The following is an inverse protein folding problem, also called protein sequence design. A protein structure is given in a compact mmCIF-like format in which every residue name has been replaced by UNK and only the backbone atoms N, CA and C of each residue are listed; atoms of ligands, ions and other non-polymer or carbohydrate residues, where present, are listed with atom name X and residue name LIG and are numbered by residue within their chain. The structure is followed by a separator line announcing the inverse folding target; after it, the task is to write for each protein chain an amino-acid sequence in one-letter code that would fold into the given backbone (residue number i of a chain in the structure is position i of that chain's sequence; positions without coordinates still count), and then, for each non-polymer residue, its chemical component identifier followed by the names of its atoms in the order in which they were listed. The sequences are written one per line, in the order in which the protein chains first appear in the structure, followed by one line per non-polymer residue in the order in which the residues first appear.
data_IF_722316136644
#
_entry.id   IF_722316136644
#
_cell.length_a   1.000
_cell.length_b   1.000
_cell.length_c   1.000
_cell.angle_alpha   90.00
_cell.angle_beta   90.00
_cell.angle_gamma   90.00
#
_symmetry.space_group_name_H-M   'P 1'
#
loop_
_entity.id
_entity.type
_entity.pdbx_description
1 polymer ?
#
# COMPACT_ATOMS: atom_id res chain seq x y z
N UNK A 1 -9.10 8.58 -35.25
CA UNK A 1 -8.82 7.06 -34.50
C UNK A 1 -7.88 6.60 -34.65
N UNK A 2 -6.62 6.36 -33.65
CA UNK A 2 -5.83 6.05 -33.58
C UNK A 2 -5.92 4.58 -33.66
N UNK A 3 -4.91 3.38 -33.82
CA UNK A 3 -5.00 1.88 -34.08
C UNK A 3 -4.30 2.08 -33.27
N UNK A 4 -4.70 1.32 -31.81
CA UNK A 4 -3.87 0.77 -30.81
C UNK A 4 -2.66 -0.51 -31.40
N UNK A 5 -1.83 -0.22 -32.15
CA UNK A 5 -0.05 -0.79 -32.27
C UNK A 5 -0.36 -2.17 -31.21
N UNK A 6 -0.63 -3.72 -31.71
CA UNK A 6 -0.84 -5.04 -30.57
C UNK A 6 1.03 -4.61 -30.49
N UNK A 7 1.28 -4.02 -29.59
CA UNK A 7 3.09 -5.04 -29.09
C UNK A 7 3.10 -5.85 -28.78
N UNK A 8 4.10 -6.95 -29.60
CA UNK A 8 4.97 -8.42 -29.41
C UNK A 8 5.18 -8.36 -27.63
N UNK A 9 4.93 -9.82 -27.28
CA UNK A 9 5.05 -9.53 -25.99
C UNK A 9 6.85 -9.51 -25.37
N UNK A 10 7.15 -9.35 -26.07
CA UNK A 10 9.10 -9.79 -26.00
C UNK A 10 9.65 -7.90 -26.23
N UNK A 11 8.44 -6.94 -26.90
CA UNK A 11 8.54 -5.89 -26.54
C UNK A 11 8.21 -5.12 -24.82
N UNK A 12 7.29 -5.71 -25.04
CA UNK A 12 6.58 -5.06 -23.12
C UNK A 12 7.43 -5.89 -22.46
N UNK A 13 8.26 -6.73 -22.07
CA UNK A 13 9.01 -7.31 -20.86
C UNK A 13 10.55 -6.46 -21.21
N UNK A 14 11.01 -5.74 -22.38
CA UNK A 14 11.95 -4.06 -22.14
C UNK A 14 11.49 -3.30 -21.08
N UNK A 15 10.09 -2.88 -20.96
CA UNK A 15 9.57 -2.01 -19.65
C UNK A 15 10.01 -2.64 -18.75
N UNK A 16 10.19 -3.73 -18.39
CA UNK A 16 9.59 -4.41 -16.72
C UNK A 16 10.57 -4.26 -15.68
N UNK A 17 10.26 -3.99 -14.67
CA UNK A 17 11.33 -3.85 -13.76
C UNK A 17 12.53 -4.81 -13.84
N UNK A 18 13.85 -4.62 -13.39
CA UNK A 18 14.92 -5.88 -13.30
C UNK A 18 15.47 -5.40 -11.91
N UNK A 19 15.87 -6.58 -10.93
CA UNK A 19 16.92 -6.50 -9.95
C UNK A 19 18.53 -5.94 -10.19
N UNK A 20 18.92 -5.24 -10.04
CA UNK A 20 20.38 -4.68 -9.98
C UNK A 20 21.18 -5.80 -9.14
N UNK A 21 22.44 -6.58 -9.50
CA UNK A 21 22.96 -7.19 -8.86
C UNK A 21 24.14 -6.72 -8.57
N UNK A 22 24.93 -5.83 -9.23
CA UNK A 22 26.47 -5.42 -9.61
C UNK A 22 26.23 -3.54 -9.91
N UNK A 23 27.11 -2.87 -9.63
CA UNK A 23 27.31 -1.70 -9.85
C UNK A 23 26.90 -1.47 -11.38
N UNK A 24 28.02 -2.16 -12.30
CA UNK A 24 27.38 -1.98 -13.34
C UNK A 24 26.30 -2.14 -14.59
N UNK A 25 25.14 -2.71 -14.22
CA UNK A 25 24.08 -2.72 -14.31
C UNK A 25 23.23 -1.60 -14.37
N UNK A 26 23.56 -0.40 -13.44
CA UNK A 26 22.73 0.46 -12.74
C UNK A 26 22.98 1.53 -14.16
N UNK A 27 21.96 2.07 -14.79
CA UNK A 27 22.00 3.30 -15.77
C UNK A 27 22.54 4.20 -15.62
N UNK A 28 23.99 4.59 -16.42
CA UNK A 28 24.86 5.66 -16.71
C UNK A 28 24.31 6.95 -15.63
N UNK A 29 22.77 7.19 -16.25
CA UNK A 29 22.38 8.69 -15.47
C UNK A 29 22.62 8.54 -14.11
N UNK A 30 21.95 6.98 -13.49
CA UNK A 30 22.08 7.24 -12.00
C UNK A 30 23.80 7.13 -11.17
N UNK A 31 24.97 6.56 -12.36
CA UNK A 31 25.56 5.95 -11.58
C UNK A 31 26.82 6.84 -10.88
N UNK A 32 26.49 8.50 -11.06
CA UNK A 32 27.13 9.00 -10.65
C UNK A 32 26.43 9.75 -8.89
N UNK A 33 25.10 9.78 -8.81
CA UNK A 33 24.56 9.67 -7.35
C UNK A 33 24.35 8.55 -6.85
N UNK A 34 24.48 7.48 -7.76
CA UNK A 34 24.91 6.03 -6.86
C UNK A 34 25.95 5.53 -6.01
N UNK A 35 27.23 6.20 -6.63
CA UNK A 35 28.35 5.74 -5.97
C UNK A 35 28.35 6.30 -4.70
N UNK A 36 28.13 7.01 -3.84
CA UNK A 36 27.67 7.86 -2.23
C UNK A 36 27.24 5.89 -1.77
N UNK A 37 26.67 4.90 -2.43
CA UNK A 37 26.71 3.47 -2.01
C UNK A 37 27.80 2.78 -2.41
N UNK A 38 28.71 3.36 -3.09
CA UNK A 38 29.68 2.26 -3.55
C UNK A 38 30.41 1.94 -2.60
N UNK A 39 31.11 1.17 -2.32
CA UNK A 39 31.98 0.95 -0.81
C UNK A 39 31.39 0.31 0.07
N UNK A 40 29.90 -0.15 0.22
CA UNK A 40 29.12 -0.97 0.95
C UNK A 40 29.82 -2.54 0.92
N UNK A 41 30.18 -3.60 1.91
CA UNK A 41 30.30 -4.80 1.88
C UNK A 41 29.50 -5.80 1.20
N UNK A 42 28.33 -5.23 0.82
CA UNK A 42 27.41 -5.92 0.25
C UNK A 42 26.56 -5.14 -0.58
N UNK A 43 26.71 -5.30 -2.03
CA UNK A 43 25.33 -4.35 -3.19
C UNK A 43 24.32 -4.51 -2.31
N UNK A 44 23.77 -3.22 -2.41
CA UNK A 44 22.29 -2.95 -2.00
C UNK A 44 21.25 -3.61 -2.82
N UNK A 45 19.79 -4.03 -2.22
CA UNK A 45 18.94 -4.28 -2.61
C UNK A 45 18.39 -3.39 -3.80
N UNK A 46 18.53 -3.43 -5.21
CA UNK A 46 18.46 -2.43 -6.33
C UNK A 46 17.32 -2.94 -6.81
N UNK A 47 16.57 -1.66 -8.02
CA UNK A 47 15.21 -2.57 -8.82
C UNK A 47 15.36 -0.97 -9.98
N UNK A 48 15.86 -1.52 -10.79
CA UNK A 48 15.74 -1.07 -11.80
C UNK A 48 14.37 -0.52 -12.48
N UNK A 49 13.34 0.65 -12.77
CA UNK A 49 12.11 0.23 -13.34
C UNK A 49 12.67 1.32 -14.74
N UNK A 50 12.69 0.53 -15.81
CA UNK A 50 12.81 1.42 -17.35
C UNK A 50 11.23 2.20 -17.37
N UNK A 51 11.36 3.29 -17.92
CA UNK A 51 10.31 4.29 -18.43
C UNK A 51 9.44 3.05 -19.53
N UNK A 52 8.15 3.58 -19.24
CA UNK A 52 7.11 2.93 -19.53
C UNK A 52 5.73 3.82 -20.05
N UNK A 53 6.09 4.30 -21.48
CA UNK A 53 5.11 5.56 -21.99
C UNK A 53 3.91 5.20 -22.28
N UNK A 54 3.15 3.85 -21.54
CA UNK A 54 1.83 4.10 -21.93
C UNK A 54 1.10 3.47 -20.39
N UNK A 55 2.14 3.64 -19.57
CA UNK A 55 1.64 3.78 -18.10
C UNK A 55 2.04 5.41 -17.19
N UNK A 56 0.38 5.64 -16.92
CA UNK A 56 0.46 7.29 -16.39
C UNK A 56 1.60 6.97 -15.37
N UNK A 57 1.88 5.86 -14.31
CA UNK A 57 2.39 6.48 -13.18
C UNK A 57 3.86 6.10 -13.66
N UNK A 58 4.24 5.07 -14.87
CA UNK A 58 5.26 4.93 -14.98
C UNK A 58 6.32 6.02 -16.40
N UNK A 59 6.10 6.51 -16.16
CA UNK A 59 6.25 7.19 -17.71
C UNK A 59 8.18 7.69 -17.32
N UNK A 60 8.63 7.88 -16.27
CA UNK A 60 10.00 8.50 -16.22
C UNK A 60 10.65 7.06 -15.71
N UNK A 61 12.13 7.14 -15.95
CA UNK A 61 12.93 6.19 -15.51
C UNK A 61 13.28 6.08 -14.12
N UNK A 62 13.11 4.83 -13.45
CA UNK A 62 13.25 4.97 -11.75
C UNK A 62 14.33 4.03 -11.13
N UNK A 63 14.79 4.48 -10.42
CA UNK A 63 15.68 3.43 -9.54
C UNK A 63 15.18 3.19 -8.15
N UNK A 64 14.92 2.12 -7.37
CA UNK A 64 14.74 2.74 -5.83
C UNK A 64 15.89 1.64 -5.23
N UNK A 65 16.29 1.75 -4.17
CA UNK A 65 17.74 1.06 -3.53
C UNK A 65 17.42 0.45 -2.12
N UNK A 66 17.13 -0.29 -1.25
CA UNK A 66 17.32 -0.54 -0.29
C UNK A 66 18.14 -0.53 0.41
N UNK A 67 19.01 -0.19 1.32
CA UNK A 67 20.45 0.36 2.13
C UNK A 67 20.33 0.52 3.62
N UNK A 68 20.68 -0.28 4.14
CA UNK A 68 20.87 0.08 5.77
C UNK A 68 19.03 0.11 6.21
N UNK A 69 18.75 0.97 6.77
CA UNK A 69 17.45 1.18 7.18
C UNK A 69 16.69 2.74 6.56
N UNK A 70 17.30 2.72 5.09
CA UNK A 70 17.08 3.56 4.35
C UNK A 70 16.39 2.88 2.95
N UNK A 71 15.26 4.03 2.16
CA UNK A 71 14.87 3.98 0.91
C UNK A 71 15.37 4.76 0.26
N UNK A 72 16.38 4.83 -0.98
CA UNK A 72 16.15 5.58 -2.27
C UNK A 72 15.77 5.82 -3.46
N UNK A 73 14.97 6.23 -3.41
CA UNK A 73 14.20 6.61 -4.81
C UNK A 73 14.76 7.70 -5.72
N UNK A 74 15.12 6.98 -6.57
CA UNK A 74 15.78 7.78 -8.02
C UNK A 74 14.88 8.18 -9.13
N UNK A 75 14.46 9.27 -9.61
CA UNK A 75 13.49 9.31 -10.11
C UNK A 75 14.43 10.15 -11.62
N UNK A 76 14.22 10.02 -12.98
CA UNK A 76 14.62 10.69 -14.06
C UNK A 76 13.88 12.18 -14.38
N UNK A 77 14.26 13.20 -13.70
CA UNK A 77 12.91 14.37 -14.53
C UNK A 77 13.51 15.39 -15.14
N UNK A 78 13.39 15.58 -16.67
CA UNK A 78 13.57 16.58 -17.52
C UNK A 78 15.41 16.34 -17.71
N UNK A 79 16.13 15.44 -17.44
CA UNK A 79 17.61 14.81 -17.32
C UNK A 79 18.05 15.50 -16.65
N UNK A 80 17.37 15.29 -15.17
CA UNK A 80 18.31 15.91 -13.84
C UNK A 80 17.21 14.59 -13.26
N UNK A 81 18.32 14.00 -12.16
CA UNK A 81 17.73 13.33 -11.15
C UNK A 81 17.56 14.12 -9.60
N UNK A 82 16.10 13.36 -9.46
CA UNK A 82 15.44 13.79 -8.54
C UNK A 82 15.71 12.56 -7.19
N UNK A 83 15.87 12.39 -5.65
CA UNK A 83 16.47 11.43 -5.03
C UNK A 83 15.63 11.70 -3.79
N UNK A 84 15.19 11.06 -3.24
CA UNK A 84 14.29 11.16 -2.04
C UNK A 84 14.74 9.70 -1.15
N UNK A 85 15.24 10.42 -0.35
CA UNK A 85 15.63 9.12 0.67
C UNK A 85 15.15 8.88 2.30
N UNK A 86 13.90 8.06 2.17
CA UNK A 86 13.15 7.61 3.03
C UNK A 86 13.89 7.17 4.00
N UNK A 87 14.43 7.48 5.16
CA UNK A 87 13.95 6.43 6.73
C UNK A 87 13.01 5.72 7.23
N UNK A 88 13.31 4.23 7.29
CA UNK A 88 12.29 3.63 7.87
C UNK A 88 11.34 3.93 8.94
N UNK A 89 11.84 4.44 9.92
CA UNK A 89 11.13 5.25 11.06
C UNK A 89 10.61 6.43 10.51
N UNK A 90 10.80 6.98 9.64
CA UNK A 90 9.94 7.92 8.84
C UNK A 90 8.73 7.88 8.25
N UNK A 91 8.71 6.90 7.52
CA UNK A 91 7.65 6.24 6.63
C UNK A 91 6.52 5.97 7.79
N UNK A 92 5.56 6.88 7.13
CA UNK A 92 4.39 7.39 7.74
C UNK A 92 2.50 6.14 7.50
N UNK A 93 2.99 5.50 5.84
CA UNK A 93 2.49 4.43 5.48
C UNK A 93 3.13 4.34 4.35
N UNK A 94 2.85 2.61 3.85
CA UNK A 94 3.15 2.62 2.49
C UNK A 94 1.83 1.61 1.88
N UNK A 95 1.94 2.08 0.47
CA UNK A 95 0.75 1.29 -0.34
C UNK A 95 1.40 0.78 -1.30
N UNK A 96 0.64 -0.32 -1.50
CA UNK A 96 0.84 -1.85 -2.39
C UNK A 96 -0.57 -1.80 -3.10
N UNK A 97 -0.69 -1.45 -4.10
CA UNK A 97 -1.89 -1.44 -5.26
C UNK A 97 -1.40 -2.60 -6.34
N UNK A 98 -2.44 -3.29 -6.53
CA UNK A 98 -2.07 -4.58 -7.85
C UNK A 98 -3.62 -4.80 -8.67
N UNK A 99 -3.70 -4.34 -9.53
CA UNK A 99 -5.18 -4.38 -10.40
C UNK A 99 -4.58 -4.91 -11.88
N UNK A 100 -4.94 -5.96 -12.36
CA UNK A 100 -4.51 -7.02 -13.42
C UNK A 100 -3.22 -6.78 -13.49
N UNK A 101 -2.76 -6.66 -15.18
CA UNK A 101 -1.02 -5.71 -15.24
C UNK A 101 -0.93 -4.86 -14.71
N UNK A 102 -0.91 -3.65 -14.39
CA UNK A 102 -0.62 -2.72 -13.17
C UNK A 102 -0.83 -2.41 -11.82
N UNK A 103 0.61 -2.35 -11.77
CA UNK A 103 0.90 -2.46 -9.94
C UNK A 103 1.72 -1.61 -9.71
N UNK A 104 1.59 -1.20 -8.36
CA UNK A 104 2.14 -0.16 -7.76
C UNK A 104 2.83 -0.23 -6.66
N UNK A 105 4.21 0.12 -6.19
CA UNK A 105 4.27 0.65 -4.30
C UNK A 105 3.81 2.70 -4.63
N UNK A 106 3.47 2.73 -3.48
CA UNK A 106 3.62 4.25 -2.76
C UNK A 106 4.37 4.44 -1.27
N UNK A 107 5.49 4.76 -1.23
CA UNK A 107 5.71 4.89 0.02
C UNK A 107 5.85 6.73 0.50
N UNK A 108 5.03 7.10 1.84
CA UNK A 108 4.57 8.43 2.00
C UNK A 108 5.51 8.52 3.06
N UNK A 109 6.13 9.44 3.66
CA UNK A 109 6.93 9.75 4.54
C UNK A 109 7.35 11.20 4.98
N UNK A 110 7.67 11.14 6.03
CA UNK A 110 8.57 12.80 6.24
C UNK A 110 10.10 12.77 5.83
N UNK A 111 10.70 13.49 5.10
CA UNK A 111 11.93 13.97 4.67
C UNK A 111 12.03 15.36 4.37
N UNK A 112 13.08 15.62 5.57
CA UNK A 112 13.45 17.23 5.27
C UNK A 112 12.45 18.10 6.06
N UNK A 113 11.56 17.39 7.02
CA UNK A 113 10.36 17.77 7.70
C UNK A 113 9.52 18.20 6.51
N UNK A 114 9.30 17.73 5.79
CA UNK A 114 8.34 17.73 4.37
C UNK A 114 7.37 16.44 4.47
N UNK A 115 6.26 16.29 4.22
CA UNK A 115 5.80 15.31 3.59
C UNK A 115 5.99 14.77 2.25
N UNK A 116 6.37 13.82 1.72
CA UNK A 116 7.16 13.40 0.49
C UNK A 116 6.47 11.84 0.07
N UNK A 117 5.69 11.92 -1.21
CA UNK A 117 5.39 10.71 -2.01
C UNK A 117 5.94 10.33 -2.76
N UNK A 118 6.44 8.94 -3.27
CA UNK A 118 7.09 8.62 -4.61
C UNK A 118 6.07 7.36 -4.21
N UNK A 119 5.71 7.29 -5.68
CA UNK A 119 5.01 5.79 -6.59
C UNK A 119 5.74 5.77 -7.86
N UNK A 120 5.67 4.05 -7.48
CA UNK A 120 6.65 3.38 -8.52
C UNK A 120 5.75 2.16 -8.80
N UNK A 121 5.10 2.41 -10.31
CA UNK A 121 4.50 2.23 -11.08
C UNK A 121 4.85 0.82 -11.91
N UNK A 122 4.09 -0.42 -12.23
CA UNK A 122 5.70 -2.33 -12.80
C UNK A 122 4.46 -2.79 -13.09
N UNK A 123 4.88 -3.90 -13.96
CA UNK A 123 3.85 -4.77 -14.69
C UNK A 123 3.85 -5.60 -13.02
N UNK A 124 2.63 -6.38 -12.87
CA UNK A 124 2.54 -7.41 -11.99
C UNK A 124 3.29 -8.93 -11.51
N UNK A 125 3.38 -8.74 -12.96
CA UNK A 125 4.32 -9.94 -13.35
C UNK A 125 5.61 -10.11 -12.33
N UNK A 126 6.27 -8.93 -12.18
CA UNK A 126 7.63 -8.33 -11.31
C UNK A 126 7.05 -7.98 -10.25
N UNK A 127 6.13 -8.52 -9.39
CA UNK A 127 5.73 -8.26 -8.02
C UNK A 127 6.38 -8.69 -6.74
N UNK A 128 7.02 -9.77 -7.57
CA UNK A 128 8.02 -10.51 -6.61
C UNK A 128 9.53 -9.70 -6.43
N UNK A 129 9.43 -8.95 -7.42
CA UNK A 129 10.72 -7.15 -6.74
C UNK A 129 10.50 -6.35 -5.69
N UNK A 130 9.20 -6.27 -5.80
CA UNK A 130 9.12 -5.17 -4.99
C UNK A 130 8.12 -5.38 -3.12
N UNK A 131 7.67 -6.95 -3.15
CA UNK A 131 7.33 -7.35 -2.44
C UNK A 131 8.05 -7.07 -0.75
N UNK A 132 8.94 -7.69 -1.25
CA UNK A 132 10.43 -7.48 -0.22
C UNK A 132 10.62 -6.63 0.40
N UNK A 133 10.61 -5.09 -0.45
CA UNK A 133 10.88 -3.78 -0.01
C UNK A 133 10.07 -3.48 0.92
N UNK A 134 8.36 -3.41 0.58
CA UNK A 134 7.58 -3.64 1.42
C UNK A 134 7.19 -4.12 2.82
N UNK A 135 8.03 -5.34 2.46
CA UNK A 135 8.25 -6.34 3.90
C UNK A 135 9.02 -5.57 4.81
N UNK A 136 10.31 -5.36 3.93
CA UNK A 136 11.42 -4.87 5.41
C UNK A 136 10.87 -3.48 5.58
N UNK A 137 10.12 -2.56 4.91
CA UNK A 137 9.91 -1.38 5.81
C UNK A 137 9.27 -1.78 6.93
N UNK A 138 7.94 -2.54 6.65
CA UNK A 138 6.98 -2.94 7.52
C UNK A 138 7.65 -3.64 9.17
N UNK A 139 8.78 -4.56 8.87
CA UNK A 139 9.23 -5.10 9.88
C UNK A 139 10.35 -4.43 10.63
N UNK A 140 10.90 -3.23 9.63
CA UNK A 140 11.72 -1.82 10.52
C UNK A 140 11.28 -1.30 11.46
N UNK A 141 9.93 -1.36 10.90
CA UNK A 141 9.56 -0.10 11.65
C UNK A 141 8.63 -0.61 13.10
N UNK A 142 8.25 -1.98 13.02
CA UNK A 142 7.62 -3.08 14.09
C UNK A 142 8.41 -3.48 14.62
N UNK A 143 8.77 -3.90 15.88
CA UNK A 143 9.09 -4.79 16.78
C UNK A 143 8.04 -5.64 16.25
N UNK A 144 8.05 -7.08 16.22
CA UNK A 144 7.09 -8.20 15.82
C UNK A 144 7.58 -8.87 17.42
N UNK A 145 6.09 -9.44 18.14
CA UNK A 145 6.66 -10.27 19.28
C UNK A 145 6.04 -11.44 18.75
N UNK A 146 7.16 -12.50 19.11
CA UNK A 146 6.30 -14.25 18.68
C UNK A 146 5.19 -14.07 19.10
N UNK A 147 4.66 -14.69 17.72
CA UNK A 147 3.11 -15.20 18.28
C UNK A 147 2.44 -16.65 17.27
N UNK A 148 1.65 -17.21 17.67
CA UNK A 148 1.22 -18.54 16.44
C UNK A 148 0.79 -17.84 15.75
N UNK A 149 1.23 -17.65 14.39
CA UNK A 149 0.73 -17.05 13.34
C UNK A 149 -0.20 -18.25 12.92
N UNK A 150 -0.33 -19.31 12.80
CA UNK A 150 -1.51 -20.31 12.64
C UNK A 150 -3.01 -19.86 13.19
N UNK A 151 -3.05 -19.41 14.82
CA UNK A 151 -4.24 -19.68 15.31
C UNK A 151 -4.36 -17.92 14.91
N UNK A 152 -3.96 -16.79 14.82
CA UNK A 152 -3.59 -15.82 14.50
C UNK A 152 -4.53 -15.55 12.80
N UNK A 153 -4.28 -16.39 11.98
CA UNK A 153 -4.66 -16.36 10.92
C UNK A 153 -6.17 -17.27 10.48
N UNK A 154 -6.31 -18.37 11.72
CA UNK A 154 -7.85 -18.55 12.05
C UNK A 154 -8.74 -17.40 12.19
N UNK A 155 -8.73 -16.87 13.06
CA UNK A 155 -9.10 -15.46 13.19
C UNK A 155 -10.19 -14.64 12.08
N UNK A 156 -9.54 -15.04 10.73
CA UNK A 156 -10.11 -14.65 9.71
C UNK A 156 -10.43 -15.90 9.16
N UNK A 157 -11.24 -16.76 9.60
CA UNK A 157 -11.36 -18.19 8.56
C UNK A 157 -13.51 -17.21 8.36
N UNK A 158 -13.76 -16.99 9.22
CA UNK A 158 -15.58 -16.37 8.72
C UNK A 158 -15.52 -15.43 7.81
N UNK A 159 -14.33 -14.99 7.16
CA UNK A 159 -14.38 -14.38 5.77
C UNK A 159 -14.36 -15.35 4.58
N UNK A 160 -14.24 -16.53 4.59
CA UNK A 160 -14.64 -17.90 3.63
C UNK A 160 -15.81 -17.64 2.89
N UNK A 161 -16.69 -17.41 4.23
CA UNK A 161 -18.33 -17.48 3.72
C UNK A 161 -18.72 -15.82 3.58
N UNK A 162 -18.24 -14.76 4.12
CA UNK A 162 -18.75 -13.58 3.12
C UNK A 162 -17.89 -13.02 2.25
N UNK A 163 -16.89 -13.32 2.22
CA UNK A 163 -15.76 -13.11 0.93
C UNK A 163 -14.82 -13.73 0.73
N UNK A 164 -14.41 -14.82 -0.05
CA UNK A 164 -13.29 -15.27 -0.37
C UNK A 164 -12.46 -14.59 -1.24
N UNK A 165 -12.21 -13.08 -1.83
CA UNK A 165 -11.53 -12.58 -2.42
C UNK A 165 -10.81 -11.84 -0.99
N UNK A 166 -11.62 -10.94 0.22
CA UNK A 166 -10.64 -10.45 0.98
C UNK A 166 -10.47 -11.26 2.17
N UNK A 167 -10.88 -12.69 2.29
CA UNK A 167 -9.97 -13.81 3.20
C UNK A 167 -8.79 -13.89 2.56
N UNK A 168 -8.90 -14.27 1.37
CA UNK A 168 -7.02 -14.17 0.39
C UNK A 168 -6.14 -12.88 0.81
N UNK A 169 -7.27 -11.73 0.44
CA UNK A 169 -6.08 -10.81 0.98
C UNK A 169 -5.70 -10.54 2.19
N UNK A 170 -6.46 -10.64 3.34
CA UNK A 170 -6.23 -10.55 4.38
C UNK A 170 -5.30 -11.31 4.65
N UNK A 171 -5.26 -12.73 4.41
CA UNK A 171 -4.00 -13.61 4.65
C UNK A 171 -2.65 -13.15 3.96
N UNK A 172 -2.78 -12.68 3.11
CA UNK A 172 -1.39 -12.51 2.26
C UNK A 172 -0.97 -11.02 3.03
N UNK A 173 -1.74 -9.95 3.48
CA UNK A 173 -1.33 -8.93 4.22
C UNK A 173 -0.51 -8.91 5.55
N UNK A 174 -0.78 -10.43 6.86
CA UNK A 174 -0.89 -10.11 8.29
C UNK A 174 0.95 -10.59 7.69
N UNK A 175 2.02 -10.28 8.17
CA UNK A 175 3.26 -10.83 8.49
C UNK A 175 3.47 -12.21 9.73
N UNK A 176 4.40 -12.60 9.46
CA UNK A 176 4.78 -13.27 10.53
C UNK A 176 4.70 -12.97 11.96
N UNK A 177 4.12 -13.52 12.97
CA UNK A 177 4.52 -13.29 14.23
C UNK A 177 3.50 -11.80 14.45
N UNK A 178 2.49 -11.70 13.41
CA UNK A 178 1.38 -10.64 13.61
C UNK A 178 -0.18 -10.94 14.49
N UNK A 179 -0.03 -10.23 15.74
CA UNK A 179 -1.17 -11.09 16.55
C UNK A 179 -2.53 -9.93 15.64
N UNK A 180 -3.59 -10.47 15.00
CA UNK A 180 -4.93 -9.88 15.00
C UNK A 180 -5.81 -9.60 15.48
N UNK A 181 -5.86 -8.52 16.19
CA UNK A 181 -6.44 -7.97 17.45
C UNK A 181 -8.27 -7.41 16.94
N UNK A 182 -8.66 -6.93 15.89
CA UNK A 182 -9.77 -7.09 15.15
C UNK A 182 -9.65 -6.76 13.81
N UNK A 183 -10.78 -6.81 13.27
CA UNK A 183 -11.37 -7.23 11.68
C UNK A 183 -12.51 -6.63 11.36
N UNK A 184 -12.39 -6.00 10.40
CA UNK A 184 -13.86 -4.92 10.29
C UNK A 184 -13.96 -5.16 8.64
N UNK A 185 -14.99 -5.49 8.31
CA UNK A 185 -15.39 -5.95 6.65
C UNK A 185 -16.36 -5.29 6.50
N UNK A 186 -16.38 -4.36 5.61
CA UNK A 186 -17.55 -3.37 4.68
C UNK A 186 -17.47 -3.81 3.33
N UNK A 187 -19.06 -4.36 2.90
CA UNK A 187 -19.09 -4.81 1.79
C UNK A 187 -19.64 -3.79 0.66
N UNK A 188 -19.75 -3.54 -0.56
CA UNK A 188 -20.00 -2.19 -1.15
C UNK A 188 -21.54 -1.60 -1.04
N UNK A 189 -21.23 -0.56 -0.83
CA UNK A 189 -22.14 0.22 -0.58
C UNK A 189 -22.79 1.04 -1.21
N UNK A 190 -24.27 0.92 -1.93
CA UNK A 190 -25.04 1.37 -3.32
C UNK A 190 -26.47 1.76 -2.68
N UNK A 191 -26.07 3.46 -3.05
CA UNK A 191 -27.45 4.13 -2.75
C UNK A 191 -28.35 4.46 -4.06
N UNK A 192 -29.86 4.36 -3.70
CA UNK A 192 -30.82 4.86 -4.71
C UNK A 192 -30.64 5.76 -5.31
N UNK A 193 -30.16 6.10 -6.12
CA UNK A 193 -30.07 7.55 -7.19
C UNK A 193 -31.24 7.58 -8.03
N UNK A 194 -32.40 6.56 -7.92
CA UNK A 194 -33.13 6.56 -9.11
C UNK A 194 -34.73 5.29 -8.85
N UNK A 195 -35.70 5.66 -8.94
CA UNK A 195 -36.33 4.09 -8.58
C UNK A 195 -35.98 2.53 -8.96
N UNK A 196 -35.29 2.59 -9.93
CA UNK A 196 -34.39 1.54 -10.30
C UNK A 196 -32.73 1.54 -10.49
N UNK A 197 -32.16 2.92 -10.21
CA UNK A 197 -30.92 2.99 -10.76
C UNK A 197 -30.48 3.27 -9.30
N UNK A 198 -29.22 2.43 -9.48
CA UNK A 198 -27.87 2.35 -7.74
C UNK A 198 -26.57 2.87 -8.55
N UNK A 199 -26.11 4.14 -7.66
CA UNK A 199 -24.86 4.72 -7.60
C UNK A 199 -24.48 4.00 -6.47
N UNK A 200 -23.24 3.73 -6.85
CA UNK A 200 -21.90 3.07 -5.59
C UNK A 200 -21.58 4.46 -5.22
N UNK A 201 -21.41 4.21 -3.36
CA UNK A 201 -21.05 5.29 -2.70
C UNK A 201 -19.37 4.68 -2.20
N UNK A 202 -19.59 3.56 -2.00
CA UNK A 202 -17.85 2.99 -1.53
C UNK A 202 -17.86 1.36 -2.03
N UNK A 203 -16.57 0.82 -2.54
CA UNK A 203 -16.37 -0.54 -2.63
C UNK A 203 -16.20 -1.35 -1.38
N UNK A 204 -16.21 -1.94 -1.52
CA UNK A 204 -16.04 -3.19 -0.29
C UNK A 204 -14.39 -2.86 0.26
N UNK A 205 -14.29 -2.80 1.52
CA UNK A 205 -12.74 -2.64 1.70
C UNK A 205 -13.01 -3.55 3.38
N UNK A 206 -11.46 -3.58 3.83
CA UNK A 206 -11.84 -4.39 5.07
C UNK A 206 -10.38 -3.36 5.90
N UNK A 207 -10.85 -3.41 7.00
CA UNK A 207 -9.58 -3.19 8.18
C UNK A 207 -9.34 -3.88 9.49
N UNK A 208 -8.13 -4.31 9.00
CA UNK A 208 -7.45 -4.89 10.18
C UNK A 208 -6.14 -4.70 11.07
N UNK A 209 -6.50 -4.26 12.16
CA UNK A 209 -6.10 -4.20 13.25
C UNK A 209 -4.94 -4.86 13.75
N UNK A 210 -3.70 -5.40 13.56
CA UNK A 210 -3.07 -5.73 13.99
C UNK A 210 -2.12 -5.11 15.64
N UNK A 211 -1.27 -6.07 16.45
CA UNK A 211 -0.57 -5.37 17.53
C UNK A 211 0.89 -4.01 16.87
N UNK A 212 0.60 -3.84 15.67
CA UNK A 212 1.74 -3.34 15.27
C UNK A 212 1.74 -2.54 14.64
N UNK A 213 0.30 -2.89 13.49
CA UNK A 213 -0.32 -1.66 12.48
C UNK A 213 -1.91 -2.07 12.45
N UNK A 214 -2.06 -0.95 11.04
CA UNK A 214 -3.55 -0.66 10.79
C UNK A 214 -3.05 -1.46 9.39
N UNK A 215 -4.12 -2.47 9.23
CA UNK A 215 -3.90 -2.57 7.44
C UNK A 215 -5.16 -2.05 6.92
N UNK A 216 -5.63 -1.43 5.71
CA UNK A 216 -6.51 -1.25 4.96
C UNK A 216 -6.86 -1.48 3.72
N UNK A 217 -7.48 -2.64 2.97
CA UNK A 217 -7.23 -3.04 1.94
C UNK A 217 -8.65 -2.98 1.14
N UNK A 218 -8.53 -2.33 0.11
CA UNK A 218 -9.48 -1.47 -0.48
C UNK A 218 -9.60 -2.70 -2.38
N UNK A 219 -10.77 -2.29 -2.70
CA UNK A 219 -11.26 -2.82 -4.41
C UNK A 219 -10.67 -1.27 -4.50
N UNK A 220 -10.29 -1.54 -5.90
CA UNK A 220 -9.88 -0.08 -7.24
C UNK A 220 -11.55 0.31 -7.27
N UNK A 221 -11.09 2.20 -7.40
CA UNK A 221 -12.50 2.56 -7.99
C UNK A 221 -13.26 2.11 -9.02
N UNK A 222 -12.10 1.93 -9.78
CA UNK A 222 -12.68 1.73 -11.58
C UNK A 222 -12.77 3.02 -12.09
N UNK A 223 -12.85 3.24 -13.32
CA UNK A 223 -14.27 3.82 -14.01
C UNK A 223 -15.34 3.50 -14.19
N UNK A 224 -15.94 4.18 -14.15
CA UNK A 224 -17.89 3.57 -13.95
C UNK A 224 -18.22 2.82 -14.76
N UNK A 225 -17.25 2.39 -15.88
CA UNK A 225 -17.33 1.29 -17.50
C UNK A 225 -16.99 0.47 -17.49
N UNK A 226 -16.18 0.06 -16.53
CA UNK A 226 -15.26 -1.39 -16.79
C UNK A 226 -15.69 -2.38 -15.83
N UNK A 227 -16.69 -3.57 -15.62
CA UNK A 227 -16.83 -4.39 -14.80
C UNK A 227 -15.59 -5.29 -14.09
N UNK A 228 -14.46 -5.11 -15.15
CA UNK A 228 -13.21 -5.27 -14.97
C UNK A 228 -12.51 -5.16 -13.64
N UNK A 229 -12.87 -3.91 -13.26
CA UNK A 229 -12.37 -3.17 -11.97
C UNK A 229 -12.13 -4.35 -10.98
N UNK A 230 -12.72 -4.67 -11.06
CA UNK A 230 -12.58 -6.21 -9.50
C UNK A 230 -11.43 -6.99 -9.56
N UNK A 231 -10.80 -6.93 -10.37
CA UNK A 231 -10.05 -7.64 -10.30
C UNK A 231 -8.48 -7.02 -9.99
N UNK A 232 -8.33 -6.89 -8.61
CA UNK A 232 -7.39 -5.95 -7.64
C UNK A 232 -7.96 -5.79 -6.38
N UNK A 233 -6.56 -5.65 -5.54
CA UNK A 233 -6.82 -5.22 -4.49
C UNK A 233 -5.58 -3.55 -4.33
N UNK A 234 -6.07 -2.93 -3.10
CA UNK A 234 -5.29 -1.67 -2.79
C UNK A 234 -4.78 -2.07 -0.74
N UNK A 235 -3.43 -1.85 -0.83
CA UNK A 235 -3.64 -2.63 0.85
C UNK A 235 -3.05 -1.25 1.38
N UNK A 236 -3.03 -0.42 1.82
CA UNK A 236 -1.98 1.11 2.98
C UNK A 236 -1.56 -0.49 4.34
N UNK A 237 -0.43 -0.59 5.08
CA UNK A 237 0.16 -0.75 5.64
C UNK A 237 0.44 0.37 6.69
N UNK A 238 -0.32 0.98 7.61
CA UNK A 238 0.00 2.18 8.68
C UNK A 238 0.07 1.92 9.51
N UNK A 239 1.53 2.06 10.24
CA UNK A 239 2.17 1.62 11.48
C UNK A 239 1.77 2.62 12.51
N UNK A 240 1.03 1.83 13.66
CA UNK A 240 -0.03 2.20 14.67
C UNK A 240 0.69 3.42 15.04
N UNK A 241 1.85 3.75 15.55
CA UNK A 241 2.71 4.80 15.82
C UNK A 241 3.26 5.79 15.46
N UNK A 242 2.40 5.52 13.91
CA UNK A 242 2.27 6.82 12.91
C UNK A 242 1.13 7.48 12.44
N UNK A 243 -0.07 6.83 13.90
CA UNK A 243 -1.57 7.60 13.67
C UNK A 243 -1.70 7.80 14.85
N UNK A 244 -2.13 9.06 14.65
CA UNK A 244 -2.41 10.51 15.44
C UNK A 244 -3.90 9.86 16.23
N UNK A 245 -4.83 9.53 15.95
CA UNK A 245 -6.39 9.10 16.02
C UNK A 245 -6.68 8.78 15.31
N UNK A 246 -7.90 7.76 15.29
CA UNK A 246 -9.10 7.15 14.60
C UNK A 246 -10.62 7.64 15.05
N UNK A 247 -11.11 8.30 14.32
CA UNK A 247 -12.82 9.57 14.33
C UNK A 247 -13.62 8.54 13.31
N UNK A 248 -14.83 8.93 14.25
CA UNK A 248 -16.65 8.57 13.50
C UNK A 248 -16.46 9.70 13.06
N UNK A 249 -17.42 10.21 11.94
CA UNK A 249 -17.97 11.16 11.66
C UNK A 249 -19.10 10.66 10.99
N UNK A 250 -20.66 10.97 11.86
CA UNK A 250 -22.27 10.97 11.69
C UNK A 250 -22.18 11.57 10.49
N UNK A 251 -22.82 11.13 9.08
CA UNK A 251 -23.75 12.00 8.60
C UNK A 251 -25.45 11.60 9.43
N UNK A 252 -25.78 12.67 9.77
CA UNK A 252 -27.66 12.74 10.53
C UNK A 252 -28.52 12.32 9.85
N UNK A 253 -28.63 12.38 8.30
CA UNK A 253 -29.65 12.21 7.29
C UNK A 253 -28.68 10.73 6.49
N UNK A 254 -27.85 9.81 6.53
CA UNK A 254 -27.42 9.24 5.94
C UNK A 254 -26.71 7.93 6.83
N UNK A 255 -27.79 6.46 6.21
CA UNK A 255 -27.37 5.05 6.88
C UNK A 255 -25.96 4.49 6.40
N UNK A 256 -25.14 5.46 6.94
CA UNK A 256 -23.61 5.83 7.05
C UNK A 256 -22.63 6.51 7.54
N UNK A 257 -21.67 6.47 7.51
CA UNK A 257 -20.62 7.37 8.08
C UNK A 257 -19.47 6.97 7.99
N UNK A 258 -18.36 8.25 8.23
CA UNK A 258 -17.10 7.99 7.69
C UNK A 258 -16.35 8.28 8.57
N UNK A 259 -15.54 7.35 8.51
CA UNK A 259 -14.42 6.72 9.58
C UNK A 259 -12.68 7.23 9.24
N UNK A 260 -11.96 8.39 10.07
CA UNK A 260 -10.73 8.95 9.44
C UNK A 260 -9.90 8.46 10.51
N UNK A 261 -8.75 7.88 9.85
CA UNK A 261 -7.51 7.86 10.33
C UNK A 261 -6.62 8.88 9.88
N UNK A 262 -6.40 10.04 11.36
CA UNK A 262 -5.37 10.78 11.28
C UNK A 262 -4.47 10.25 11.44
N UNK A 263 -3.14 10.56 10.52
CA UNK A 263 -1.77 10.42 10.71
C UNK A 263 -0.73 11.47 11.33
N UNK A 264 0.15 11.61 11.95
CA UNK A 264 1.06 12.24 12.80
C UNK A 264 1.51 13.45 11.88
N UNK A 265 1.43 13.24 10.32
CA UNK A 265 1.96 13.77 10.02
C UNK A 265 1.09 14.95 9.15
N UNK A 266 -0.27 15.21 9.74
CA UNK A 266 -1.82 16.10 9.65
C UNK A 266 -2.58 15.13 8.29
N UNK A 267 -1.82 14.36 7.59
CA UNK A 267 -2.62 13.59 6.66
C UNK A 267 -3.93 13.21 6.78
N UNK A 268 -4.80 12.74 6.44
CA UNK A 268 -5.67 11.74 7.14
C UNK A 268 -6.07 10.91 5.22
N UNK A 269 -6.68 9.69 5.73
CA UNK A 269 -7.00 8.57 5.20
C UNK A 269 -8.35 8.51 5.99
N UNK A 270 -9.41 8.01 5.05
CA UNK A 270 -10.71 8.12 5.35
C UNK A 270 -11.53 6.39 4.27
N UNK A 271 -12.63 6.03 5.62
CA UNK A 271 -13.51 4.85 4.49
C UNK A 271 -14.68 5.07 4.51
N UNK A 272 -15.67 4.67 4.42
CA UNK A 272 -17.23 4.78 4.29
C UNK A 272 -17.49 3.75 5.03
N UNK A 273 -18.34 3.26 6.21
CA UNK A 273 -19.11 2.52 6.56
C UNK A 273 -20.43 2.41 6.69
N UNK A 274 -21.37 1.36 6.50
CA UNK A 274 -22.72 1.36 6.69
C UNK A 274 -22.92 1.36 8.58
N UNK A 275 -23.75 2.36 8.84
CA UNK A 275 -24.51 2.05 10.53
C UNK A 275 -24.32 0.83 11.41
N UNK A 276 -24.00 -0.35 10.27
CA UNK A 276 -24.41 -1.67 10.93
C UNK A 276 -23.41 -2.19 11.45
N UNK A 277 -22.27 -1.36 10.69
CA UNK A 277 -20.85 -2.08 11.23
C UNK A 277 -20.03 -0.79 12.46
N UNK A 278 -21.31 0.14 12.74
CA UNK A 278 -20.79 1.09 14.12
C UNK A 278 -20.02 0.09 14.96
N UNK A 279 -20.53 -0.68 15.75
CA UNK A 279 -20.04 -1.69 16.64
C UNK A 279 -18.61 -2.01 16.29
N UNK A 280 -18.54 -2.65 15.40
CA UNK A 280 -17.25 -3.29 15.31
C UNK A 280 -16.18 -2.40 14.68
N UNK A 281 -16.49 -1.03 13.86
CA UNK A 281 -15.66 0.46 14.02
C UNK A 281 -14.92 0.72 15.30
N UNK A 282 -16.44 0.56 16.19
CA UNK A 282 -16.18 0.90 17.57
C UNK A 282 -14.93 -0.09 18.55
N UNK A 283 -15.20 -0.91 18.54
CA UNK A 283 -14.39 -2.34 18.74
C UNK A 283 -13.17 -2.38 18.22
N UNK A 284 -12.86 -1.66 17.08
CA UNK A 284 -11.68 -1.45 16.72
C UNK A 284 -10.82 -0.50 17.25
N UNK A 285 -11.12 0.86 17.32
CA UNK A 285 -11.43 2.09 17.96
C UNK A 285 -10.69 1.57 19.50
N UNK A 286 -11.43 1.07 20.23
CA UNK A 286 -11.17 0.69 21.59
C UNK A 286 -9.33 -0.11 21.46
N UNK A 287 -9.66 -1.42 20.88
CA UNK A 287 -8.82 -1.96 20.85
C UNK A 287 -7.67 -1.14 20.48
N UNK A 288 -7.23 0.18 19.33
CA UNK A 288 -6.45 0.79 19.19
C UNK A 288 -5.48 1.51 19.92
N UNK A 289 -6.93 2.03 20.86
CA UNK A 289 -6.78 2.38 22.58
C UNK A 289 -5.85 2.07 23.43
N UNK A 290 -6.07 0.84 22.93
CA UNK A 290 -5.20 -0.75 24.11
C UNK A 290 -4.18 -0.43 24.10
N UNK A 291 -3.72 -0.34 22.56
CA UNK A 291 -2.61 -0.55 22.29
C UNK A 291 -1.94 0.57 22.47
N UNK A 292 -1.83 1.55 22.15
CA UNK A 292 -1.70 2.53 22.47
C UNK A 292 -0.85 2.74 23.98
N UNK A 293 -1.93 2.95 24.73
CA UNK A 293 -1.82 2.91 26.01
C UNK A 293 -0.63 1.61 26.90
N UNK A 294 -0.99 0.59 25.98
CA UNK A 294 0.43 0.28 27.01
C UNK A 294 1.73 0.44 26.56
N UNK A 295 1.99 1.08 25.00
CA UNK A 295 3.16 1.75 25.19
C UNK A 295 3.62 2.76 25.99
N UNK A 296 2.39 3.16 26.83
CA UNK A 296 3.08 4.58 27.25
C UNK A 296 3.87 4.41 28.77
N UNK A 297 2.97 2.91 29.29
CA UNK A 297 3.65 2.66 30.52
C UNK A 297 4.88 1.93 30.45
#
# INVERSE_FOLDING_TARGET
MSSAKIMKSWETMKTWPKKIQFYEEIPDIFKEHFQLLDGCRQFPYTIFVPPNKWSKKNKDTKLISVFDDRIYVYKECNKKIEIICYKFEEICYTEIGSILLDSWIKICGEVNNQFKSSTIGFNTVREDLFLPIVKKIRESINKIESCDTKNELSKLDYLKTLDLKFFNYSKQSILLEEKVINVVYQPEINEKYFKYFRKRKTNAHMMILTNTELILIREDYGSKKDKSSKLGGIWDYIPLKKIKSLIIEKNNEENDFVFWIKLLNNESIYSIFSSSNEKNVDSLIEGFKHLINEWIK
#
